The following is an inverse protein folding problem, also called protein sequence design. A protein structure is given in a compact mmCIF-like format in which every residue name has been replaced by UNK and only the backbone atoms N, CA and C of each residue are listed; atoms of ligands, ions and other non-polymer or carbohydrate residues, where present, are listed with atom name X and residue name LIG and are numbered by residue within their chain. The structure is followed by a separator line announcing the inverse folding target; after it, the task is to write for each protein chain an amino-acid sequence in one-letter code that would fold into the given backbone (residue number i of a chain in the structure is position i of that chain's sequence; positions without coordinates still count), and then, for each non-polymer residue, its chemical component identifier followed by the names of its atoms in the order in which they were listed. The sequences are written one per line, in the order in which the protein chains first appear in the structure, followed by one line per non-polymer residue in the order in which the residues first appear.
data_IF_121108620477
#
_entry.id   IF_121108620477
#
_cell.length_a   1.000
_cell.length_b   1.000
_cell.length_c   1.000
_cell.angle_alpha   90.00
_cell.angle_beta   90.00
_cell.angle_gamma   90.00
#
_symmetry.space_group_name_H-M   'P 1'
#
loop_
_entity.id
_entity.type
_entity.pdbx_description
1 polymer ?
#
# COMPACT_ATOMS: atom_id res chain seq x y z
N UNK A 1 -12.25 20.79 -8.29
CA UNK A 1 -11.70 19.25 -8.53
C UNK A 1 -10.36 19.59 -8.83
N UNK A 2 -9.03 18.74 -9.57
CA UNK A 2 -7.68 19.06 -10.29
C UNK A 2 -8.09 18.76 -11.60
N UNK A 3 -7.96 19.08 -12.55
CA UNK A 3 -8.45 18.73 -14.14
C UNK A 3 -7.80 17.68 -14.37
N UNK A 4 -7.09 16.99 -14.20
CA UNK A 4 -6.44 15.09 -14.16
C UNK A 4 -7.69 14.66 -13.77
N UNK A 5 -8.30 14.95 -13.03
CA UNK A 5 -9.25 14.09 -12.70
C UNK A 5 -10.65 14.27 -13.15
N UNK A 6 -11.35 15.21 -13.87
CA UNK A 6 -12.19 15.53 -14.09
C UNK A 6 -12.88 14.61 -15.45
N UNK A 7 -11.66 13.73 -16.19
CA UNK A 7 -12.25 12.99 -16.95
C UNK A 7 -13.13 11.90 -16.38
N UNK A 8 -12.83 10.99 -15.43
CA UNK A 8 -12.58 9.88 -14.40
C UNK A 8 -13.37 10.23 -13.06
N UNK A 9 -13.70 11.37 -12.47
CA UNK A 9 -14.25 11.30 -11.16
C UNK A 9 -15.28 12.15 -11.41
N UNK A 10 -16.29 12.17 -10.29
CA UNK A 10 -17.21 13.47 -10.21
C UNK A 10 -16.99 13.56 -8.48
N UNK A 11 -17.68 14.77 -8.54
CA UNK A 11 -17.65 15.00 -7.35
C UNK A 11 -19.30 14.50 -7.05
N UNK A 12 -19.65 14.13 -6.05
CA UNK A 12 -21.05 13.79 -5.50
C UNK A 12 -21.04 13.46 -4.08
N UNK A 13 -22.72 13.65 -3.14
CA UNK A 13 -23.05 13.40 -2.22
C UNK A 13 -23.59 12.70 -2.03
N UNK A 14 -23.81 11.36 -0.97
CA UNK A 14 -24.42 10.95 -0.47
C UNK A 14 -25.32 11.69 0.79
N UNK A 15 -26.08 10.73 1.42
CA UNK A 15 -26.58 11.17 2.68
C UNK A 15 -25.81 11.11 4.19
N UNK A 16 -24.36 10.67 3.88
CA UNK A 16 -23.35 10.52 5.33
C UNK A 16 -22.14 11.49 4.91
N UNK A 17 -21.94 11.92 3.45
CA UNK A 17 -20.52 12.55 3.05
C UNK A 17 -20.28 12.97 1.84
N UNK A 18 -19.68 14.13 1.88
CA UNK A 18 -18.95 14.33 0.29
C UNK A 18 -18.30 13.43 -0.37
N UNK A 19 -18.13 12.64 -1.40
CA UNK A 19 -17.48 12.32 -2.25
C UNK A 19 -16.68 12.73 -3.77
N UNK A 20 -15.40 12.35 -3.72
CA UNK A 20 -15.16 12.13 -5.31
C UNK A 20 -15.33 10.31 -5.85
N UNK A 21 -16.24 10.10 -6.66
CA UNK A 21 -16.31 8.73 -7.09
C UNK A 21 -16.40 8.88 -8.77
N UNK A 22 -15.81 7.56 -9.16
CA UNK A 22 -15.29 7.23 -10.05
C UNK A 22 -16.72 7.79 -11.05
N UNK A 23 -16.82 7.98 -11.96
CA UNK A 23 -17.92 8.18 -12.65
C UNK A 23 -19.40 6.74 -12.70
N UNK A 24 -18.72 5.34 -13.06
CA UNK A 24 -19.56 4.45 -13.00
C UNK A 24 -19.61 4.43 -11.46
N UNK A 25 -19.25 4.78 -10.30
CA UNK A 25 -19.56 4.13 -9.21
C UNK A 25 -20.69 5.78 -8.85
N UNK A 26 -20.62 6.25 -9.21
CA UNK A 26 -21.32 7.71 -9.06
C UNK A 26 -22.84 7.62 -8.06
N UNK A 27 -23.43 6.91 -9.20
CA UNK A 27 -24.96 6.94 -8.81
C UNK A 27 -24.94 5.53 -7.72
N UNK A 28 -24.23 4.77 -7.33
CA UNK A 28 -24.38 3.86 -6.14
C UNK A 28 -23.93 4.50 -4.79
N UNK A 29 -22.90 5.57 -4.87
CA UNK A 29 -22.19 6.12 -4.05
C UNK A 29 -23.19 7.58 -3.31
N UNK A 30 -24.05 8.11 -4.40
CA UNK A 30 -24.98 9.12 -4.07
C UNK A 30 -26.02 8.41 -3.93
N UNK A 31 -26.16 7.08 -3.35
CA UNK A 31 -27.32 6.02 -2.92
C UNK A 31 -27.03 5.89 -1.31
N UNK A 32 -25.45 6.30 -0.90
CA UNK A 32 -25.17 5.52 0.10
C UNK A 32 -24.48 4.64 0.43
N UNK A 33 -24.20 3.63 -0.69
CA UNK A 33 -23.45 2.12 -0.59
C UNK A 33 -22.11 2.49 -0.02
N UNK A 34 -21.54 3.38 0.56
CA UNK A 34 -20.31 3.46 1.27
C UNK A 34 -20.12 4.21 2.26
N UNK A 35 -21.34 4.88 2.62
CA UNK A 35 -21.65 5.37 4.07
C UNK A 35 -21.79 5.06 5.25
N UNK A 36 -21.52 3.62 5.45
CA UNK A 36 -21.39 2.44 6.77
C UNK A 36 -19.83 2.66 6.60
N UNK A 37 -18.88 3.32 6.09
CA UNK A 37 -17.25 3.52 6.53
C UNK A 37 -17.51 4.40 7.63
N UNK A 38 -18.35 5.37 7.31
CA UNK A 38 -18.55 6.49 7.87
C UNK A 38 -18.74 6.30 9.69
N UNK A 39 -19.86 5.39 9.46
CA UNK A 39 -21.14 5.04 10.58
C UNK A 39 -20.38 4.06 11.61
N UNK A 40 -19.73 3.01 11.36
CA UNK A 40 -18.30 2.00 12.34
C UNK A 40 -19.34 1.02 12.16
N UNK A 41 -20.53 0.54 11.50
CA UNK A 41 -21.04 -0.38 10.90
C UNK A 41 -20.23 -1.20 9.84
N UNK A 42 -19.08 -2.22 9.64
CA UNK A 42 -18.87 -1.86 9.12
C UNK A 42 -19.25 -3.34 8.46
N UNK A 43 -19.74 -3.63 7.05
CA UNK A 43 -19.83 -5.25 6.61
C UNK A 43 -18.92 -6.45 6.82
N UNK A 44 -18.68 -7.82 6.28
CA UNK A 44 -17.90 -8.15 6.79
C UNK A 44 -16.16 -7.89 6.75
N UNK A 45 -15.82 -8.19 7.99
CA UNK A 45 -15.01 -8.05 8.39
C UNK A 45 -13.70 -8.06 7.90
N UNK A 46 -12.95 -7.63 6.96
CA UNK A 46 -11.50 -8.41 6.46
C UNK A 46 -10.54 -8.09 7.46
N UNK A 47 -10.21 -8.84 8.23
CA UNK A 47 -8.67 -9.18 8.75
C UNK A 47 -7.78 -8.41 8.33
N UNK A 48 -7.11 -7.30 8.65
CA UNK A 48 -6.08 -6.15 8.99
C UNK A 48 -4.84 -6.77 8.85
N UNK A 49 -4.29 -6.89 7.83
CA UNK A 49 -2.65 -6.88 7.25
C UNK A 49 -2.77 -5.48 8.51
N UNK A 50 -1.06 -5.53 7.79
CA UNK A 50 -0.78 -4.20 9.04
C UNK A 50 -1.22 -2.82 8.93
N UNK A 51 -2.44 -2.33 8.04
CA UNK A 51 -2.85 -1.34 8.05
C UNK A 51 -4.00 -1.01 9.68
N UNK A 52 -3.30 0.16 10.10
CA UNK A 52 -3.91 0.43 11.13
C UNK A 52 -5.30 0.51 11.85
N UNK A 53 -6.35 0.16 10.79
CA UNK A 53 -7.72 0.39 10.73
C UNK A 53 -8.18 -0.78 9.77
N UNK A 54 -9.72 -0.69 10.60
CA UNK A 54 -10.63 -2.09 9.92
C UNK A 54 -10.70 -1.83 8.35
N UNK A 55 -10.55 -2.70 7.24
CA UNK A 55 -11.39 -2.94 6.21
C UNK A 55 -12.55 -3.28 5.86
N UNK A 56 -13.35 -2.80 5.16
CA UNK A 56 -14.64 -3.40 5.06
C UNK A 56 -14.82 -4.39 4.05
N UNK A 57 -15.25 -5.03 3.56
CA UNK A 57 -15.43 -6.03 2.58
C UNK A 57 -16.91 -5.12 1.64
N UNK A 58 -17.45 -4.72 0.96
CA UNK A 58 -18.76 -4.88 0.11
C UNK A 58 -18.81 -4.57 -1.00
N UNK A 59 -20.05 -4.65 -1.64
CA UNK A 59 -20.51 -4.18 -3.24
C UNK A 59 -20.56 -2.98 -2.86
N UNK A 60 -19.93 -2.41 -4.45
CA UNK A 60 -19.97 -0.94 -4.78
C UNK A 60 -20.83 -0.70 -6.38
N UNK A 61 -21.44 -0.46 -6.99
CA UNK A 61 -22.18 -0.57 -8.04
C UNK A 61 -22.14 -2.02 -8.93
N UNK A 62 -22.32 -3.16 -8.06
CA UNK A 62 -22.64 -4.18 -8.04
C UNK A 62 -21.03 -4.67 -8.31
N UNK A 63 -19.95 -4.02 -7.71
CA UNK A 63 -18.56 -4.79 -8.05
C UNK A 63 -18.34 -5.16 -6.40
N UNK A 64 -17.37 -5.87 -6.21
CA UNK A 64 -16.31 -6.16 -5.60
C UNK A 64 -15.79 -5.11 -4.96
N UNK A 65 -15.91 -4.46 -3.72
CA UNK A 65 -15.04 -3.23 -3.23
C UNK A 65 -14.33 -3.09 -1.69
N UNK A 66 -13.01 -2.70 -1.69
CA UNK A 66 -12.89 -2.69 0.08
C UNK A 66 -12.49 -1.01 0.20
N UNK A 67 -13.07 -0.83 1.51
CA UNK A 67 -13.35 0.25 1.97
C UNK A 67 -11.87 -0.08 3.75
N UNK A 68 -11.87 1.56 4.04
CA UNK A 68 -11.48 2.02 4.54
C UNK A 68 -11.50 3.39 5.26
N UNK A 69 -11.56 3.97 6.55
CA UNK A 69 -10.71 5.13 7.23
C UNK A 69 -9.81 5.22 7.11
N UNK A 70 -9.37 6.69 6.39
CA UNK A 70 -8.07 7.14 6.94
C UNK A 70 -7.62 7.54 8.47
N UNK A 71 -6.99 6.69 9.30
CA UNK A 71 -6.39 7.53 10.32
C UNK A 71 -4.95 8.01 10.60
N UNK A 72 -4.85 9.01 11.02
CA UNK A 72 -3.80 9.86 11.75
C UNK A 72 -2.57 8.86 12.38
N UNK A 73 -1.37 8.59 11.57
CA UNK A 73 -0.17 8.07 12.59
C UNK A 73 0.55 9.20 13.51
N UNK A 74 1.48 8.63 14.41
CA UNK A 74 2.04 9.28 15.11
C UNK A 74 1.33 9.69 16.45
N UNK A 75 2.30 10.24 17.17
CA UNK A 75 1.82 10.97 18.48
C UNK A 75 0.53 11.64 18.34
N UNK A 76 0.49 12.43 17.18
CA UNK A 76 -0.68 13.52 16.86
C UNK A 76 -1.67 12.56 16.97
N UNK A 77 -1.54 11.25 16.28
CA UNK A 77 -3.00 10.30 15.91
C UNK A 77 -3.28 9.79 17.49
N UNK A 78 -2.47 9.97 18.74
CA UNK A 78 -2.92 9.73 20.11
C UNK A 78 -4.18 11.18 20.41
N UNK A 79 -3.86 12.36 19.91
CA UNK A 79 -4.95 13.10 19.96
C UNK A 79 -5.39 14.12 19.48
N UNK A 80 -5.27 13.68 17.85
CA UNK A 80 -6.41 14.03 16.91
C UNK A 80 -6.93 13.05 16.28
N UNK A 81 -6.37 11.50 16.81
CA UNK A 81 -7.11 10.38 16.16
C UNK A 81 -7.38 10.49 14.74
N UNK A 82 -9.15 10.97 14.27
CA UNK A 82 -9.74 10.67 12.93
C UNK A 82 -9.78 12.18 12.14
N UNK A 83 -9.28 13.13 12.74
CA UNK A 83 -9.66 14.64 12.28
C UNK A 83 -8.90 15.53 11.23
N UNK A 84 -9.36 15.48 10.04
CA UNK A 84 -8.49 15.87 8.84
C UNK A 84 -9.14 17.19 8.36
N UNK A 85 -8.52 18.07 8.19
CA UNK A 85 -8.72 19.40 7.88
C UNK A 85 -8.84 19.33 6.30
N UNK A 86 -9.94 19.60 5.76
CA UNK A 86 -10.39 19.55 4.02
C UNK A 86 -10.28 18.73 3.58
N UNK A 87 -10.31 18.52 1.97
CA UNK A 87 -10.33 17.49 1.23
C UNK A 87 -8.89 17.09 0.74
N UNK A 88 -7.63 17.68 0.74
CA UNK A 88 -6.89 18.04 0.29
C UNK A 88 -6.07 16.31 0.20
N UNK A 89 -5.83 15.81 1.42
CA UNK A 89 -5.13 14.33 1.80
C UNK A 89 -5.73 13.19 0.63
N UNK A 90 -7.47 13.35 0.89
CA UNK A 90 -7.59 12.53 0.16
C UNK A 90 -7.82 12.79 -1.58
N UNK A 91 -7.81 13.84 -2.47
CA UNK A 91 -7.35 14.01 -3.26
C UNK A 91 -5.85 13.35 -3.55
N UNK A 92 -5.28 13.91 -2.70
CA UNK A 92 -3.53 13.49 -3.29
C UNK A 92 -3.51 12.36 -3.33
N UNK A 93 -4.15 11.22 -2.93
CA UNK A 93 -4.03 9.68 -2.96
C UNK A 93 -4.82 9.48 -4.27
N UNK A 94 -5.98 10.01 -4.57
CA UNK A 94 -6.69 9.95 -5.80
C UNK A 94 -5.81 10.42 -7.13
N UNK A 95 -5.10 11.78 -7.20
CA UNK A 95 -4.29 12.05 -7.81
C UNK A 95 -2.96 11.03 -8.06
N UNK A 96 -2.22 10.66 -6.99
CA UNK A 96 -1.53 9.75 -7.05
C UNK A 96 -1.84 8.36 -7.62
N UNK A 97 -2.81 7.79 -7.72
CA UNK A 97 -3.67 6.82 -8.18
C UNK A 97 -4.31 6.91 -9.52
N UNK A 98 -4.37 7.64 -10.00
CA UNK A 98 -4.62 8.01 -10.85
C UNK A 98 -3.21 8.80 -12.10
N UNK A 99 -2.32 9.03 -11.39
CA UNK A 99 -1.03 8.81 -12.17
C UNK A 99 -0.49 7.98 -12.26
N UNK A 100 -0.12 6.89 -11.09
CA UNK A 100 0.45 5.47 -11.39
C UNK A 100 -0.14 4.79 -12.55
N UNK A 101 -1.51 4.83 -12.44
CA UNK A 101 -2.29 4.21 -13.31
C UNK A 101 -1.86 4.44 -14.76
N UNK A 102 -2.11 5.94 -15.38
CA UNK A 102 -1.55 6.34 -16.18
C UNK A 102 -0.04 5.86 -16.62
N UNK A 103 0.68 5.66 -15.67
CA UNK A 103 2.27 5.47 -15.98
C UNK A 103 2.11 3.96 -15.80
N UNK A 104 0.64 2.78 -16.10
CA UNK A 104 0.93 1.64 -15.80
C UNK A 104 1.77 0.76 -15.11
N UNK A 105 2.07 1.57 -13.83
CA UNK A 105 2.00 0.57 -12.16
C UNK A 105 0.95 0.27 -11.70
N UNK A 106 1.13 -0.89 -11.47
CA UNK A 106 -0.20 -1.80 -10.81
C UNK A 106 -0.15 -1.07 -9.25
N UNK A 107 -1.72 -0.63 -9.43
CA UNK A 107 -2.37 -0.12 -8.17
C UNK A 107 -3.78 -0.85 -8.20
N UNK A 108 -4.62 -0.61 -6.98
CA UNK A 108 -5.77 -1.20 -7.14
C UNK A 108 -6.81 0.12 -7.51
N UNK A 109 -7.51 0.30 -8.48
CA UNK A 109 -7.97 1.05 -8.95
C UNK A 109 -9.29 2.38 -7.57
N UNK A 110 -8.79 3.13 -7.07
CA UNK A 110 -9.91 4.47 -6.18
C UNK A 110 -10.90 4.08 -7.14
N UNK A 111 -11.86 3.82 -5.98
CA UNK A 111 -13.31 3.65 -6.81
C UNK A 111 -14.01 4.90 -6.07
N UNK A 112 -13.62 5.18 -5.30
CA UNK A 112 -14.09 6.51 -4.06
C UNK A 112 -13.17 7.29 -3.20
N UNK A 113 -13.39 8.31 -2.70
CA UNK A 113 -13.16 8.82 -1.65
C UNK A 113 -13.37 9.85 -0.90
N UNK A 114 -14.15 9.88 0.05
CA UNK A 114 -15.01 10.50 0.78
C UNK A 114 -14.94 11.65 2.13
N UNK A 115 -15.12 12.20 2.15
CA UNK A 115 -15.06 13.14 3.54
C UNK A 115 -16.01 13.25 3.96
N UNK A 116 -16.42 12.86 5.59
CA UNK A 116 -17.64 13.36 6.53
C UNK A 116 -17.09 14.56 7.20
N UNK A 117 -18.08 15.50 7.92
CA UNK A 117 -17.86 16.24 8.88
C UNK A 117 -18.04 15.78 9.38
N UNK A 118 -16.62 16.19 10.23
CA UNK A 118 -16.98 15.27 11.97
C UNK A 118 -17.15 16.00 13.11
N UNK A 119 -16.11 17.53 13.62
CA UNK A 119 -16.20 18.85 14.69
C UNK A 119 -15.44 19.87 13.96
N UNK A 120 -16.66 20.91 14.14
CA UNK A 120 -15.79 21.77 13.65
C UNK A 120 -15.30 22.02 12.12
N UNK A 121 -13.93 22.28 12.30
CA UNK A 121 -13.20 22.35 10.62
C UNK A 121 -13.06 20.83 10.47
N UNK A 122 -12.74 20.09 11.49
CA UNK A 122 -12.56 18.07 11.13
C UNK A 122 -13.08 17.71 10.48
N UNK A 123 -12.82 16.80 9.42
CA UNK A 123 -13.67 15.76 8.73
C UNK A 123 -12.65 14.57 9.00
N UNK A 124 -13.44 13.48 8.93
CA UNK A 124 -12.96 12.39 8.36
C UNK A 124 -13.06 11.82 7.27
N UNK A 125 -12.16 11.24 6.64
CA UNK A 125 -11.96 10.41 5.09
C UNK A 125 -12.35 8.93 5.12
N UNK A 126 -13.06 8.50 4.28
CA UNK A 126 -13.12 7.29 3.70
C UNK A 126 -12.51 7.08 2.11
N UNK A 127 -11.34 6.20 2.04
CA UNK A 127 -11.24 5.32 0.43
C UNK A 127 -11.87 3.58 0.22
N UNK A 128 -11.85 4.11 -0.86
CA UNK A 128 -12.58 2.98 -1.51
C UNK A 128 -11.87 2.60 -2.42
N UNK A 129 -11.44 1.36 -2.71
CA UNK A 129 -10.83 0.65 -3.84
C UNK A 129 -11.39 -0.71 -4.38
N UNK A 130 -11.00 -1.50 -5.57
CA UNK A 130 -11.53 -2.40 -6.27
C UNK A 130 -11.18 -3.60 -5.12
N UNK A 131 -11.53 -4.17 -5.24
CA UNK A 131 -10.87 -5.43 -4.30
C UNK A 131 -10.19 -6.65 -5.21
N UNK A 132 -8.87 -6.72 -4.95
CA UNK A 132 -8.05 -7.27 -5.45
C UNK A 132 -8.71 -8.91 -4.83
N UNK A 133 -8.62 -9.60 -5.93
CA UNK A 133 -8.75 -11.00 -6.08
C UNK A 133 -8.02 -12.12 -5.50
N UNK A 134 -7.81 -12.95 -4.46
CA UNK A 134 -7.06 -13.92 -3.84
C UNK A 134 -6.04 -12.48 -3.44
N UNK A 135 -6.44 -12.04 -2.86
CA UNK A 135 -5.56 -10.79 -2.08
C UNK A 135 -4.50 -11.78 -1.30
N UNK A 136 -3.22 -11.64 -1.81
CA UNK A 136 -2.07 -12.14 -0.40
C UNK A 136 -0.95 -11.17 -0.45
N UNK A 137 -0.49 -10.48 0.78
CA UNK A 137 0.46 -9.56 0.87
C UNK A 137 1.90 -10.46 1.00
N UNK A 138 3.08 -10.02 0.66
CA UNK A 138 4.26 -10.94 0.57
C UNK A 138 4.63 -11.39 1.92
N UNK A 139 3.99 -10.55 2.84
CA UNK A 139 4.07 -11.37 3.99
C UNK A 139 3.25 -12.55 4.53
N UNK A 140 2.11 -12.58 3.78
CA UNK A 140 1.28 -13.66 4.17
C UNK A 140 1.69 -14.88 3.02
N UNK A 141 2.30 -14.38 1.40
CA UNK A 141 2.90 -14.99 0.87
C UNK A 141 4.05 -15.77 1.04
N UNK A 142 5.08 -15.29 2.27
CA UNK A 142 5.75 -16.04 2.76
C UNK A 142 5.83 -17.51 3.52
N UNK A 143 4.76 -17.13 4.56
CA UNK A 143 3.69 -17.70 4.85
C UNK A 143 3.93 -19.55 5.07
N UNK A 144 3.39 -19.23 3.57
CA UNK A 144 3.34 -20.48 2.94
C UNK A 144 4.52 -20.99 2.49
N UNK A 145 5.83 -20.61 2.45
CA UNK A 145 7.44 -21.55 2.66
C UNK A 145 7.37 -21.60 1.45
N UNK A 146 7.06 -20.89 -0.25
CA UNK A 146 7.23 -20.80 -1.16
C UNK A 146 8.45 -21.36 -1.48
N UNK A 147 8.24 -22.46 -2.81
CA UNK A 147 9.31 -23.41 -3.36
C UNK A 147 10.15 -22.05 -4.09
N UNK A 148 11.55 -22.59 -3.90
CA UNK A 148 12.41 -21.53 -4.95
C UNK A 148 12.00 -21.28 -6.27
N UNK A 149 11.18 -21.75 -7.30
CA UNK A 149 11.27 -21.02 -8.08
C UNK A 149 9.97 -20.26 -8.63
N UNK A 150 9.21 -20.40 -7.00
CA UNK A 150 8.14 -19.68 -6.86
C UNK A 150 8.98 -18.36 -5.73
N UNK A 151 9.27 -18.37 -5.07
CA UNK A 151 10.47 -17.13 -4.89
C UNK A 151 11.03 -16.58 -5.90
N UNK A 152 11.58 -16.65 -6.92
CA UNK A 152 12.03 -16.09 -7.95
C UNK A 152 11.36 -15.08 -8.81
N UNK A 153 9.94 -15.70 -8.94
CA UNK A 153 8.96 -15.08 -9.84
C UNK A 153 8.71 -14.28 -8.79
N UNK A 154 8.02 -14.26 -7.28
CA UNK A 154 7.88 -13.33 -6.44
C UNK A 154 8.82 -12.10 -6.33
N UNK A 155 10.00 -12.20 -6.15
CA UNK A 155 11.15 -11.56 -6.50
C UNK A 155 11.49 -11.00 -7.72
N UNK A 156 11.00 -11.07 -9.28
CA UNK A 156 10.99 -10.67 -10.16
C UNK A 156 9.70 -9.35 -9.83
N UNK A 157 8.50 -10.31 -9.91
CA UNK A 157 7.19 -9.32 -9.96
C UNK A 157 7.96 -8.13 -8.47
N UNK A 158 8.36 -8.21 -7.63
CA UNK A 158 8.42 -7.32 -6.75
C UNK A 158 9.48 -6.43 -7.66
N UNK A 159 10.77 -6.94 -8.23
CA UNK A 159 12.07 -6.20 -8.72
C UNK A 159 11.25 -4.67 -9.96
N UNK A 160 10.34 -5.88 -10.31
CA UNK A 160 9.75 -4.82 -11.88
C UNK A 160 8.78 -3.71 -11.52
N UNK A 161 7.61 -4.18 -10.33
CA UNK A 161 6.74 -3.59 -9.79
C UNK A 161 7.33 -1.95 -9.30
N UNK A 162 8.63 -2.18 -8.45
CA UNK A 162 9.39 -1.10 -7.59
C UNK A 162 10.27 -0.31 -8.81
N UNK A 163 10.74 -1.13 -9.95
CA UNK A 163 11.09 -0.40 -10.61
C UNK A 163 10.49 0.85 -11.28
N UNK A 164 9.31 -0.08 -11.99
CA UNK A 164 7.87 0.96 -12.66
C UNK A 164 7.61 2.22 -11.97
N UNK A 165 7.55 1.88 -10.11
CA UNK A 165 7.15 2.75 -9.56
C UNK A 165 7.80 4.44 -9.24
N UNK A 166 9.48 3.93 -9.19
CA UNK A 166 10.15 5.11 -9.28
C UNK A 166 10.45 5.36 -10.35
N UNK A 167 10.52 4.39 -11.57
CA UNK A 167 10.69 5.05 -13.08
C UNK A 167 9.51 6.43 -13.39
N UNK A 168 8.11 6.17 -13.23
CA UNK A 168 7.26 6.93 -12.63
C UNK A 168 6.96 7.67 -12.12
N UNK A 169 8.60 8.44 -11.33
CA UNK A 169 9.07 9.27 -10.48
C UNK A 169 8.00 9.32 -8.83
N UNK A 170 7.41 7.88 -8.54
CA UNK A 170 6.76 7.83 -7.10
C UNK A 170 7.63 7.44 -5.92
N UNK A 171 7.69 7.94 -5.00
CA UNK A 171 8.08 7.98 -4.11
C UNK A 171 7.14 7.14 -2.76
N UNK A 172 7.11 5.94 -2.22
CA UNK A 172 6.12 5.21 -1.48
C UNK A 172 6.79 5.54 0.07
N UNK A 173 5.70 6.33 0.93
CA UNK A 173 5.92 6.82 2.31
C UNK A 173 6.38 5.26 3.09
N UNK A 174 5.56 4.56 3.01
CA UNK A 174 5.69 3.17 3.47
C UNK A 174 5.50 1.91 2.92
N UNK A 175 6.53 2.10 2.24
CA UNK A 175 6.99 0.94 1.27
C UNK A 175 7.39 -0.41 1.94
N UNK A 176 6.75 -1.30 2.82
CA UNK A 176 6.85 -2.65 3.03
C UNK A 176 6.17 -3.68 2.77
N UNK A 177 6.61 -4.36 3.35
CA UNK A 177 6.30 -6.04 2.91
C UNK A 177 4.41 -6.35 3.12
N UNK A 178 3.84 -5.54 3.42
CA UNK A 178 2.53 -5.69 3.45
C UNK A 178 1.71 -4.86 3.10
N UNK A 179 2.50 -4.22 2.06
CA UNK A 179 1.70 -2.87 1.31
C UNK A 179 1.69 -2.99 -0.38
N UNK A 180 2.95 -4.41 -0.80
CA UNK A 180 2.63 -5.17 -1.67
C UNK A 180 1.98 -6.30 -1.80
N UNK A 181 1.22 -6.43 -2.58
CA UNK A 181 -0.16 -7.43 -2.84
C UNK A 181 -0.25 -7.99 -3.92
N UNK A 182 -0.34 -9.01 -3.61
CA UNK A 182 -0.61 -9.80 -4.81
C UNK A 182 -1.66 -10.12 -5.10
N UNK A 183 -2.77 -10.02 -6.38
CA UNK A 183 -3.74 -10.14 -6.88
C UNK A 183 -3.56 -11.61 -8.00
N UNK A 184 -4.76 -12.52 -7.77
CA UNK A 184 -4.41 -14.11 -8.59
C UNK A 184 -5.59 -13.81 -9.26
N UNK A 185 -5.48 -13.11 -10.72
CA UNK A 185 -6.44 -12.61 -11.88
C UNK A 185 -6.53 -14.19 -12.90
N UNK A 186 -7.79 -14.06 -13.75
CA UNK A 186 -7.53 -14.90 -14.93
C UNK A 186 -6.62 -14.41 -15.66
N UNK A 187 -5.95 -13.22 -15.51
CA UNK A 187 -4.68 -13.22 -16.77
C UNK A 187 -3.61 -13.83 -15.99
N UNK A 188 -3.62 -14.14 -14.18
CA UNK A 188 -2.41 -14.86 -13.94
C UNK A 188 -1.89 -13.73 -12.35
N UNK A 189 -1.12 -13.85 -12.31
CA UNK A 189 -0.59 -12.95 -10.83
C UNK A 189 0.02 -11.58 -11.11
N UNK A 190 -0.48 -10.48 -10.69
CA UNK A 190 -0.45 -9.11 -10.84
C UNK A 190 0.37 -8.41 -9.53
N UNK A 191 1.06 -8.48 -8.76
CA UNK A 191 1.88 -7.57 -7.55
C UNK A 191 1.49 -6.15 -7.80
N UNK A 192 0.92 -5.70 -6.70
CA UNK A 192 0.45 -4.35 -6.88
C UNK A 192 1.25 -3.51 -5.75
N UNK A 193 1.22 -2.37 -5.33
CA UNK A 193 1.37 -1.13 -4.81
C UNK A 193 0.01 -0.66 -3.93
N UNK A 194 -0.15 -0.99 -2.53
CA UNK A 194 -1.28 -0.38 -2.30
C UNK A 194 -0.82 0.87 -0.91
N UNK A 195 -1.84 1.48 -0.58
CA UNK A 195 -1.74 2.58 0.44
C UNK A 195 -0.99 3.72 0.54
N UNK A 196 -0.81 4.06 -1.05
CA UNK A 196 -0.33 5.31 -1.83
C UNK A 196 -0.26 6.22 -0.59
N UNK A 197 -0.79 6.33 0.83
CA UNK A 197 -1.14 7.68 1.37
C UNK A 197 0.58 8.04 1.99
N UNK A 198 0.90 10.02 1.48
CA UNK A 198 1.83 10.60 2.09
C UNK A 198 2.65 10.25 0.63
N UNK A 199 2.40 9.33 -0.28
CA UNK A 199 3.52 9.12 -1.22
C UNK A 199 3.63 10.62 -1.69
N UNK A 200 4.85 10.36 -2.94
CA UNK A 200 4.79 11.14 -3.44
C UNK A 200 5.89 11.43 -4.69
N UNK A 201 5.08 12.50 -5.91
CA UNK A 201 5.74 12.67 -7.49
C UNK A 201 7.08 13.57 -7.14
N UNK A 202 8.42 13.09 -7.82
CA UNK A 202 9.16 14.07 -8.20
C UNK A 202 9.63 13.54 -9.80
N UNK A 203 9.97 14.84 -9.93
CA UNK A 203 10.86 14.52 -11.64
C UNK A 203 11.33 13.70 -12.36
N UNK A 204 12.46 13.30 -11.07
CA UNK A 204 12.86 12.03 -10.76
C UNK A 204 13.67 11.74 -9.91
N UNK A 205 13.36 10.48 -9.68
CA UNK A 205 13.75 9.92 -8.47
C UNK A 205 15.34 9.19 -8.38
N UNK A 206 16.18 10.31 -7.61
CA UNK A 206 17.75 9.79 -7.44
C UNK A 206 17.81 8.82 -6.76
N UNK A 207 19.11 8.13 -7.43
CA UNK A 207 19.68 6.88 -6.80
C UNK A 207 19.47 6.84 -5.15
N UNK A 208 19.71 8.03 -4.29
CA UNK A 208 19.13 7.96 -3.25
C UNK A 208 18.05 7.80 -2.46
N UNK A 209 17.09 8.57 -3.10
CA UNK A 209 15.71 8.08 -2.80
C UNK A 209 15.76 6.75 -3.39
N UNK A 210 15.77 6.30 -4.24
CA UNK A 210 15.18 4.61 -4.50
C UNK A 210 15.92 3.71 -3.62
N UNK A 211 17.38 4.10 -3.19
CA UNK A 211 17.98 3.09 -1.70
C UNK A 211 16.97 3.51 -0.60
N UNK A 212 16.70 5.12 0.10
CA UNK A 212 15.85 5.16 0.76
C UNK A 212 14.86 4.43 1.10
N UNK A 213 13.99 4.54 -0.32
CA UNK A 213 12.74 3.59 -0.67
C UNK A 213 13.20 2.10 -0.08
N UNK A 214 13.72 1.41 -1.64
CA UNK A 214 14.27 -0.23 -1.22
C UNK A 214 14.32 -0.63 0.40
N UNK A 215 15.41 0.31 1.52
CA UNK A 215 15.80 0.34 2.47
C UNK A 215 14.76 0.15 3.83
N UNK A 216 13.35 1.20 2.91
CA UNK A 216 11.87 0.37 4.27
C UNK A 216 11.51 -0.61 3.89
N UNK A 217 11.51 -0.97 2.71
CA UNK A 217 10.92 -2.67 1.96
C UNK A 217 12.04 -3.52 2.64
N UNK A 218 13.41 -3.33 3.02
CA UNK A 218 14.28 -4.62 3.18
C UNK A 218 14.17 -4.25 4.98
N UNK A 219 14.39 -3.70 5.46
CA UNK A 219 14.02 -3.21 6.92
C UNK A 219 12.85 -4.16 6.79
N UNK A 220 11.77 -3.77 6.36
CA UNK A 220 10.26 -4.59 6.77
C UNK A 220 10.50 -5.87 6.85
N UNK A 221 10.91 -6.47 5.33
CA UNK A 221 11.69 -7.66 5.11
C UNK A 221 12.43 -8.49 6.39
N UNK A 222 13.26 -7.84 6.69
CA UNK A 222 14.06 -8.35 7.85
C UNK A 222 13.15 -8.34 9.35
N UNK A 223 12.73 -7.55 9.62
CA UNK A 223 11.00 -7.49 10.44
C UNK A 223 10.37 -8.89 10.16
N UNK A 224 9.60 -9.08 9.44
CA UNK A 224 8.69 -10.16 9.76
C UNK A 224 9.33 -11.51 8.74
N UNK A 225 9.49 -11.28 7.72
CA UNK A 225 9.87 -12.33 6.89
C UNK A 225 11.52 -13.06 7.30
N UNK A 226 12.06 -12.52 7.15
CA UNK A 226 14.11 -13.03 7.40
C UNK A 226 13.96 -14.15 8.40
N UNK A 227 13.34 -13.50 9.36
CA UNK A 227 13.54 -14.84 10.57
C UNK A 227 12.77 -16.24 10.31
N UNK A 228 11.86 -16.43 9.54
CA UNK A 228 11.11 -17.73 8.77
C UNK A 228 11.89 -18.02 7.35
N UNK A 229 11.83 -17.04 6.60
CA UNK A 229 12.13 -17.16 4.76
C UNK A 229 13.07 -16.42 4.88
N UNK A 230 15.17 -16.91 5.14
CA UNK A 230 15.97 -15.54 4.60
C UNK A 230 15.96 -15.48 2.91
N UNK A 231 16.31 -14.78 2.23
CA UNK A 231 16.47 -14.69 1.40
C UNK A 231 18.25 -14.79 1.24
N UNK A 232 18.92 -15.63 0.38
CA UNK A 232 20.10 -16.29 0.15
C UNK A 232 20.75 -15.20 -0.88
N UNK A 233 22.09 -14.94 -1.33
CA UNK A 233 22.80 -13.61 -1.59
C UNK A 233 22.66 -13.51 -2.91
N UNK A 234 22.15 -15.17 -3.65
CA UNK A 234 21.86 -15.04 -4.70
C UNK A 234 20.32 -14.72 -5.69
N UNK A 235 19.14 -14.71 -4.32
CA UNK A 235 17.98 -14.36 -4.65
C UNK A 235 18.44 -12.55 -4.12
N UNK A 236 18.82 -12.10 -3.56
CA UNK A 236 19.18 -10.63 -3.52
C UNK A 236 19.85 -10.07 -4.60
N UNK A 237 20.91 -10.76 -5.15
CA UNK A 237 21.67 -10.13 -5.87
C UNK A 237 20.46 -10.30 -7.31
N UNK A 238 19.34 -11.64 -7.38
CA UNK A 238 18.46 -11.88 -8.75
C UNK A 238 17.50 -10.27 -8.95
N UNK A 239 17.17 -9.99 -7.45
CA UNK A 239 16.17 -9.18 -7.18
C UNK A 239 16.53 -7.38 -7.63
N UNK A 240 18.19 -7.82 -7.15
CA UNK A 240 18.88 -6.51 -7.63
C UNK A 240 19.01 -6.16 -9.32
N UNK A 241 19.55 -7.31 -9.71
CA UNK A 241 19.32 -7.11 -11.60
C UNK A 241 18.07 -6.97 -12.21
N UNK A 242 16.96 -7.81 -11.69
CA UNK A 242 15.51 -7.57 -12.20
C UNK A 242 15.38 -5.61 -11.91
N UNK A 243 15.90 -5.07 -10.92
CA UNK A 243 15.48 -3.77 -10.48
C UNK A 243 15.98 -2.78 -11.09
N UNK A 244 16.93 -3.35 -11.08
CA UNK A 244 18.21 -1.74 -12.26
C UNK A 244 18.26 -2.21 -13.66
N UNK A 245 17.64 -3.42 -13.95
CA UNK A 245 17.30 -3.98 -15.31
C UNK A 245 19.31 -3.32 -15.54
N UNK A 246 19.83 -3.07 -16.91
CA UNK A 246 20.54 -2.65 -17.56
C UNK A 246 21.89 -1.69 -17.06
N UNK A 247 21.48 -0.85 -16.22
CA UNK A 247 21.61 0.19 -15.59
C UNK A 247 23.16 -0.34 -14.37
N UNK A 248 24.26 -0.75 -14.92
CA UNK A 248 25.35 -1.13 -14.23
C UNK A 248 25.74 -0.30 -13.03
N UNK A 249 25.59 1.35 -12.78
CA UNK A 249 26.09 2.09 -11.71
C UNK A 249 25.22 2.05 -10.58
N UNK A 250 23.79 2.24 -10.67
CA UNK A 250 22.82 1.95 -10.19
C UNK A 250 22.89 0.41 -9.26
N UNK A 251 23.17 -0.53 -10.24
CA UNK A 251 23.74 -1.96 -9.73
C UNK A 251 24.67 -1.65 -8.57
N UNK A 252 25.52 -1.33 -9.05
CA UNK A 252 27.08 -0.73 -8.08
C UNK A 252 26.57 0.03 -6.77
N UNK A 253 25.76 0.86 -7.12
CA UNK A 253 25.60 1.95 -6.07
C UNK A 253 24.56 1.54 -4.68
N UNK A 254 23.65 0.12 -5.21
CA UNK A 254 22.32 -0.11 -4.41
C UNK A 254 23.35 -1.22 -3.90
N UNK A 255 23.85 -2.43 -4.59
CA UNK A 255 24.45 -3.46 -3.84
C UNK A 255 25.58 -2.87 -2.83
N UNK A 256 26.36 -2.43 -3.06
CA UNK A 256 27.08 -1.51 -1.99
C UNK A 256 26.21 -1.00 -0.53
N UNK A 257 25.91 -0.21 -1.14
CA UNK A 257 25.14 0.73 0.11
C UNK A 257 23.74 -0.24 0.88
N UNK A 258 22.82 -1.30 0.18
CA UNK A 258 21.95 -2.17 0.95
C UNK A 258 22.67 -3.70 1.72
N UNK A 259 24.28 -3.61 1.10
CA UNK A 259 24.30 -4.97 1.99
C UNK A 259 24.78 -3.75 2.90
N UNK A 260 25.69 -3.15 3.46
CA UNK A 260 26.41 -2.15 4.20
C UNK A 260 25.06 -1.62 5.24
N UNK A 261 24.22 -1.34 4.63
CA UNK A 261 22.70 -1.10 5.71
C UNK A 261 22.23 -2.53 6.39
N UNK A 262 22.28 -3.43 5.65
CA UNK A 262 21.97 -4.98 6.08
C UNK A 262 22.94 -4.81 7.07
N UNK A 263 24.10 -5.07 6.89
CA UNK A 263 25.25 -5.13 8.18
C UNK A 263 24.92 -4.86 9.73
N UNK A 264 24.87 -3.55 9.65
CA UNK A 264 24.08 -2.84 10.26
C UNK A 264 22.79 -2.97 11.32
N UNK A 265 21.76 -3.58 10.85
CA UNK A 265 20.90 -4.27 11.69
C UNK A 265 20.98 -4.89 12.70
N UNK A 266 22.70 -5.60 13.47
CA UNK A 266 22.39 -6.67 13.98
C UNK A 266 21.54 -6.31 15.97
N UNK A 267 21.80 -5.37 16.20
CA UNK A 267 21.38 -4.93 17.63
C UNK A 267 19.64 -4.55 17.24
N UNK A 268 19.30 -3.93 15.81
CA UNK A 268 17.77 -3.57 15.47
C UNK A 268 16.89 -5.08 15.46
N UNK A 269 18.02 -6.14 14.55
CA UNK A 269 17.22 -7.43 15.12
C UNK A 269 16.73 -8.16 16.67
N UNK A 270 18.23 -7.98 17.45
CA UNK A 270 18.16 -8.36 18.75
C UNK A 270 16.45 -7.66 19.13
N UNK A 271 16.71 -6.50 19.25
CA UNK A 271 15.43 -5.90 19.91
C UNK A 271 14.06 -5.85 19.09
N UNK A 272 14.41 -6.30 18.23
CA UNK A 272 13.05 -7.10 17.67
C UNK A 272 11.98 -8.17 17.65
N UNK A 273 13.55 -9.62 18.16
CA UNK A 273 13.06 -10.84 18.44
C UNK A 273 12.87 -10.42 20.36
N UNK A 274 13.41 -9.49 21.07
CA UNK A 274 12.98 -9.36 22.35
C UNK A 274 11.63 -8.74 22.55
N UNK A 275 11.72 -7.78 21.96
CA UNK A 275 9.76 -6.92 21.52
C UNK A 275 8.70 -8.29 21.14
N UNK A 276 9.26 -8.85 20.12
CA UNK A 276 8.33 -10.00 19.92
C UNK A 276 7.74 -11.20 21.24
N UNK A 277 8.83 -11.09 21.57
CA UNK A 277 8.59 -11.76 22.82
C UNK A 277 7.89 -11.39 24.25
N UNK A 278 8.09 -9.81 24.23
CA UNK A 278 7.26 -9.35 25.20
C UNK A 278 5.61 -8.91 24.84
N UNK A 279 5.49 -8.92 23.55
CA UNK A 279 4.43 -8.83 23.22
C UNK A 279 3.50 -10.11 22.17
N UNK A 280 3.37 -10.59 23.35
CA UNK A 280 2.09 -12.04 23.17
C UNK A 280 0.81 -11.40 22.45
N UNK A 281 0.99 -11.98 21.31
CA UNK A 281 -0.13 -12.36 20.22
C UNK A 281 -0.56 -10.54 19.55
N UNK A 282 0.56 -10.31 19.04
CA UNK A 282 -0.06 -9.44 17.60
C UNK A 282 -0.23 -10.53 16.69
N UNK A 283 -1.58 -11.20 16.38
CA UNK A 283 -2.32 -11.42 15.62
C UNK A 283 -1.02 -12.99 14.68
N UNK A 284 -1.77 -14.38 15.58
CA UNK A 284 -1.44 -15.32 14.62
C UNK A 284 -1.83 -15.87 13.32
N UNK A 285 -1.77 -16.67 12.50
CA UNK A 285 -2.09 -17.09 11.42
C UNK A 285 -3.70 -17.23 11.19
N UNK A 286 -3.77 -16.43 10.00
CA UNK A 286 -5.33 -16.69 9.02
C UNK A 286 -5.60 -17.97 8.98
N UNK A 287 -7.13 -18.76 9.31
CA UNK A 287 -7.89 -19.44 8.83
C UNK A 287 -9.09 -18.29 8.45
#
# INVERSE_FOLDING_TARGET
MPDELAPFYVQIRSPAAAWFARRECAEAIGRGEADDLFGGRTGDPVQAGSGRGPMARFMLAGRPAIGKRALHGGLLGRLFGRLYVGHRRALDQLLSAARLERAGVPTPAILAVGSARAFGLFCEHAIVTRQLEGARNLYELAGGAPEQNRRHDILRLCADLLRRLHDAGFLHADLNVSNLVMERGPAGETLHVVDLDRGRFRLVVTPEERLANLTRLLRSYEKWIAGRLRLSPREEIYFLRCYVGHDRELARFLAKRLTRYRSRLGLRRLRWRLGSLSKGRLAGPLQ
#
